data_IF_663157982271
#
_entry.id   IF_663157982271
#
_cell.length_a   1.000
_cell.length_b   1.000
_cell.length_c   1.000
_cell.angle_alpha   90.00
_cell.angle_beta   90.00
_cell.angle_gamma   90.00
#
_symmetry.space_group_name_H-M   'P 1'
#
loop_
_entity.id
_entity.type
_entity.pdbx_description
1 polymer ?
#
# COMPACT_ATOMS: atom_id res chain seq x y z
N UNK A 1 -0.97 -8.02 0.14
CA UNK A 1 0.55 -8.14 0.72
C UNK A 1 0.88 -9.56 -0.27
N UNK A 2 0.86 -10.71 1.09
CA UNK A 2 1.67 -11.92 0.53
C UNK A 2 1.20 -12.58 -0.78
N UNK A 3 -0.11 -11.95 -1.38
CA UNK A 3 -0.76 -12.64 -3.00
C UNK A 3 0.56 -11.74 -3.68
N UNK A 4 0.62 -10.62 -3.77
CA UNK A 4 1.29 -9.83 -4.50
C UNK A 4 3.14 -10.33 -4.41
N UNK A 5 3.18 -10.35 -3.43
CA UNK A 5 4.82 -11.25 -2.95
C UNK A 5 4.85 -12.33 -4.14
N UNK A 6 3.99 -13.49 -3.54
CA UNK A 6 3.91 -14.67 -3.85
C UNK A 6 3.94 -14.93 -5.27
N UNK A 7 2.90 -14.08 -6.37
CA UNK A 7 3.02 -14.20 -7.62
C UNK A 7 4.33 -13.46 -8.43
N UNK A 8 5.13 -12.70 -7.68
CA UNK A 8 6.25 -12.09 -8.45
C UNK A 8 7.40 -13.20 -8.29
N UNK A 9 7.02 -14.18 -6.84
CA UNK A 9 8.40 -15.26 -6.72
C UNK A 9 8.20 -16.70 -7.89
N UNK A 10 6.79 -16.46 -7.67
CA UNK A 10 6.38 -18.01 -8.43
C UNK A 10 6.18 -17.99 -9.77
N UNK A 11 5.19 -16.87 -10.51
CA UNK A 11 5.20 -16.60 -12.14
C UNK A 11 6.43 -16.66 -12.96
N UNK A 12 6.08 -17.69 -13.44
CA UNK A 12 7.46 -17.99 -14.37
C UNK A 12 7.53 -17.31 -16.13
N UNK A 13 5.98 -16.27 -15.81
CA UNK A 13 5.73 -15.45 -17.37
C UNK A 13 5.75 -13.99 -16.19
N UNK A 14 6.00 -13.74 -15.30
CA UNK A 14 6.07 -12.39 -14.49
C UNK A 14 6.99 -11.52 -15.43
N UNK A 15 6.38 -10.23 -15.74
CA UNK A 15 6.52 -9.34 -16.58
C UNK A 15 6.50 -8.05 -15.54
N UNK A 16 7.31 -7.08 -16.34
CA UNK A 16 7.10 -5.49 -16.22
C UNK A 16 5.69 -4.83 -16.10
N UNK A 17 4.90 -4.98 -16.55
CA UNK A 17 3.78 -4.66 -16.70
C UNK A 17 3.16 -5.15 -15.33
N UNK A 18 2.59 -6.75 -14.61
CA UNK A 18 3.02 -7.66 -14.01
C UNK A 18 3.70 -6.90 -12.76
N UNK A 19 4.89 -6.48 -12.65
CA UNK A 19 5.67 -5.78 -11.65
C UNK A 19 5.47 -4.62 -11.30
N UNK A 20 4.47 -3.51 -12.10
CA UNK A 20 4.36 -2.34 -11.83
C UNK A 20 3.43 -2.58 -11.25
N UNK A 21 2.20 -3.71 -11.83
CA UNK A 21 1.21 -3.43 -10.86
C UNK A 21 0.89 -4.14 -9.42
N UNK A 22 2.04 -4.57 -9.29
CA UNK A 22 2.62 -5.23 -8.25
C UNK A 22 2.77 -4.06 -7.15
N UNK A 23 3.93 -3.38 -7.56
CA UNK A 23 4.13 -2.45 -6.70
C UNK A 23 3.48 -1.02 -6.02
N UNK A 24 2.46 -0.93 -7.22
CA UNK A 24 1.48 0.05 -6.82
C UNK A 24 0.83 -0.40 -5.80
N UNK A 25 0.45 -1.72 -6.12
CA UNK A 25 -0.43 -2.51 -4.82
C UNK A 25 0.50 -2.39 -3.15
N UNK A 26 1.65 -3.07 -3.55
CA UNK A 26 2.56 -2.54 -2.26
C UNK A 26 2.33 -1.39 -2.07
N UNK A 27 2.77 -0.50 -2.74
CA UNK A 27 2.82 1.02 -1.99
C UNK A 27 1.31 1.41 -1.28
N UNK A 28 0.33 1.41 -2.23
CA UNK A 28 -0.77 1.52 -1.90
C UNK A 28 -1.16 0.58 0.17
N UNK A 29 -0.97 -0.36 0.31
CA UNK A 29 -1.09 -1.19 1.40
C UNK A 29 0.05 -0.68 2.60
N UNK A 30 1.25 -0.29 2.44
CA UNK A 30 2.36 0.36 2.99
C UNK A 30 1.68 1.38 3.39
N UNK A 31 1.55 2.40 2.65
CA UNK A 31 1.32 3.62 2.65
C UNK A 31 -0.30 4.10 3.52
N UNK A 32 -1.33 3.06 2.95
CA UNK A 32 -2.69 2.55 3.58
C UNK A 32 -2.24 2.45 4.98
N UNK A 33 -1.47 1.15 5.54
CA UNK A 33 -1.25 1.30 7.12
C UNK A 33 0.01 2.35 7.97
N UNK A 34 0.84 2.84 7.21
CA UNK A 34 2.20 4.18 7.69
C UNK A 34 0.29 4.85 8.02
N UNK A 35 -0.35 5.84 7.34
CA UNK A 35 -0.94 6.74 7.63
C UNK A 35 -2.09 6.55 8.63
N UNK A 36 -2.86 5.54 8.59
CA UNK A 36 -3.62 5.19 9.86
C UNK A 36 -3.73 4.09 10.85
N UNK A 37 -2.05 4.45 11.26
CA UNK A 37 -1.72 3.77 12.25
C UNK A 37 -2.00 4.25 13.50
N UNK A 38 -2.54 5.81 13.34
CA UNK A 38 -3.19 6.29 14.64
C UNK A 38 -4.67 6.33 14.39
N UNK A 39 -5.22 5.54 13.53
CA UNK A 39 -6.74 5.98 13.03
C UNK A 39 -7.32 5.26 14.28
N UNK A 40 -8.77 5.78 14.93
CA UNK A 40 -9.56 5.28 15.66
C UNK A 40 -9.88 3.68 15.24
N UNK A 41 -10.46 3.13 15.89
CA UNK A 41 -11.38 1.68 15.55
C UNK A 41 -12.61 2.06 14.44
N UNK A 42 -13.42 3.26 14.45
CA UNK A 42 -14.27 3.85 14.52
C UNK A 42 -14.16 4.71 13.15
N UNK A 43 -13.02 5.13 12.80
CA UNK A 43 -11.85 5.49 11.60
C UNK A 43 -12.02 4.90 10.53
N UNK A 44 -11.16 3.50 11.29
CA UNK A 44 -10.68 2.22 10.48
C UNK A 44 -12.56 1.40 9.93
N UNK A 45 -13.15 1.53 10.33
CA UNK A 45 -14.04 0.86 10.30
C UNK A 45 -15.32 1.52 9.14
N UNK A 46 -15.27 3.12 9.26
CA UNK A 46 -15.98 4.07 8.68
C UNK A 46 -15.31 4.24 7.11
N UNK A 47 -14.28 3.55 6.97
CA UNK A 47 -13.29 3.57 5.79
C UNK A 47 -14.38 4.50 4.53
N UNK A 48 -13.87 6.07 5.13
CA UNK A 48 -14.46 6.79 3.78
C UNK A 48 -13.49 6.77 2.61
N UNK A 49 -14.11 6.80 1.42
CA UNK A 49 -12.94 8.07 0.58
C UNK A 49 -12.09 8.84 0.99
N UNK A 50 -12.97 9.93 1.47
CA UNK A 50 -11.77 10.91 2.58
C UNK A 50 -10.53 9.98 3.06
N UNK A 51 -11.00 8.79 4.04
CA UNK A 51 -9.77 8.14 5.01
C UNK A 51 -8.92 7.44 3.38
N UNK A 52 -9.32 6.73 2.40
CA UNK A 52 -9.07 6.21 1.44
C UNK A 52 -8.08 7.14 0.83
N UNK A 53 -8.09 8.18 0.32
CA UNK A 53 -7.64 9.34 -0.08
C UNK A 53 -6.23 10.11 0.53
N UNK A 54 -6.47 10.31 2.01
CA UNK A 54 -5.88 10.12 2.75
C UNK A 54 -4.87 9.45 3.07
N UNK A 55 -5.30 8.31 3.38
CA UNK A 55 -4.23 7.03 4.12
C UNK A 55 -3.27 6.67 2.53
N UNK A 56 -3.43 6.18 1.32
CA UNK A 56 -2.90 6.18 0.13
C UNK A 56 -1.74 7.16 -0.32
N UNK A 57 -1.37 8.09 0.43
CA UNK A 57 -0.57 9.12 -0.30
C UNK A 57 0.80 8.94 0.55
N UNK A 58 2.03 9.42 -0.42
CA UNK A 58 3.04 8.91 0.25
C UNK A 58 3.33 9.69 1.53
N UNK A 59 4.08 8.76 2.41
CA UNK A 59 3.87 9.33 3.95
C UNK A 59 5.04 10.90 4.05
N UNK A 60 4.72 11.77 4.46
CA UNK A 60 5.62 12.77 4.35
C UNK A 60 6.83 12.90 5.55
N UNK A 61 6.47 12.38 6.76
CA UNK A 61 6.83 12.21 7.87
C UNK A 61 7.90 10.68 7.93
N UNK A 62 8.49 10.66 7.04
CA UNK A 62 9.59 9.81 7.22
C UNK A 62 11.44 10.63 6.65
N UNK A 63 12.02 10.79 6.95
CA UNK A 63 13.14 10.62 6.28
C UNK A 63 13.71 9.89 5.10
N UNK A 64 13.60 9.62 4.07
CA UNK A 64 14.49 8.55 3.23
C UNK A 64 15.63 8.65 2.71
N UNK A 65 16.20 10.37 2.91
CA UNK A 65 17.39 10.64 2.58
C UNK A 65 18.66 9.63 3.28
N UNK A 66 18.66 9.09 3.80
CA UNK A 66 19.84 8.32 4.41
C UNK A 66 20.57 6.94 3.44
#
# INVERSE_FOLDING_TARGET
LSTSIHEIETDPDYDFGNFLVAMMHLYHHVNTAWNAREASPEQAKRSSDEDFRRWRQFPTDIDLSA
#
